data_IF_537779685991
#
_entry.id   IF_537779685991
#
_cell.length_a   1.000
_cell.length_b   1.000
_cell.length_c   1.000
_cell.angle_alpha   90.00
_cell.angle_beta   90.00
_cell.angle_gamma   90.00
#
_symmetry.space_group_name_H-M   'P 1'
#
loop_
_entity.id
_entity.type
_entity.pdbx_description
1 polymer ?
#
# COMPACT_ATOMS: atom_id res chain seq x y z
N UNK A 1 7.99 -1.31 17.31
CA UNK A 1 7.03 -0.87 16.43
C UNK A 1 6.75 -1.11 15.02
N UNK A 2 6.30 -0.99 14.29
CA UNK A 2 5.79 -1.68 12.93
C UNK A 2 7.06 -0.94 12.02
N UNK A 3 7.68 0.70 12.47
CA UNK A 3 8.27 1.29 11.93
C UNK A 3 9.72 0.96 12.56
N UNK A 4 10.17 0.39 13.29
CA UNK A 4 11.17 0.17 14.17
C UNK A 4 11.80 -1.74 13.50
N UNK A 5 10.48 -2.47 13.05
CA UNK A 5 10.60 -3.98 12.03
C UNK A 5 10.81 -3.48 10.16
N UNK A 6 10.81 -2.33 9.92
CA UNK A 6 10.72 -2.04 8.64
C UNK A 6 12.10 -1.26 8.69
N UNK A 7 12.83 -0.48 9.80
CA UNK A 7 14.07 -0.04 9.72
C UNK A 7 15.12 -1.49 10.01
N UNK A 8 14.61 -2.11 10.72
CA UNK A 8 15.97 -3.31 10.91
C UNK A 8 15.88 -4.58 10.26
N UNK A 9 14.47 -4.46 9.23
CA UNK A 9 14.72 -5.48 8.04
C UNK A 9 15.32 -4.43 6.90
N UNK A 10 15.21 -3.40 6.88
CA UNK A 10 16.04 -2.36 5.58
C UNK A 10 17.39 -2.77 6.05
N UNK A 11 18.03 -2.38 6.85
CA UNK A 11 19.20 -2.45 7.20
C UNK A 11 19.65 -3.80 7.24
N UNK A 12 19.18 -5.41 7.50
CA UNK A 12 19.90 -6.14 7.11
C UNK A 12 19.85 -6.68 6.08
N UNK A 13 18.58 -6.04 4.94
CA UNK A 13 19.13 -6.53 3.48
C UNK A 13 19.65 -5.79 2.96
N UNK A 14 20.32 -4.32 3.22
CA UNK A 14 21.38 -3.79 3.21
C UNK A 14 22.82 -4.42 3.59
N UNK A 15 23.05 -5.05 4.84
CA UNK A 15 23.81 -5.78 4.85
C UNK A 15 23.95 -7.35 4.43
N UNK A 16 23.04 -7.79 3.77
CA UNK A 16 22.97 -9.24 2.59
C UNK A 16 23.29 -8.60 1.38
N UNK A 17 23.37 -7.38 0.84
CA UNK A 17 23.37 -7.01 -0.43
C UNK A 17 25.03 -6.00 -0.19
N UNK A 18 25.51 -6.16 1.12
CA UNK A 18 27.09 -5.01 1.06
C UNK A 18 27.90 -6.38 0.80
N UNK A 19 27.60 -7.77 0.78
CA UNK A 19 28.53 -8.45 0.10
C UNK A 19 29.20 -8.91 -1.32
N UNK A 20 27.69 -8.23 -2.09
CA UNK A 20 27.81 -8.53 -3.46
C UNK A 20 28.15 -6.91 -4.13
N UNK A 21 27.32 -5.84 -3.45
CA UNK A 21 27.53 -4.64 -4.27
C UNK A 21 28.64 -3.38 -2.95
N UNK A 22 29.15 -2.63 -3.42
CA UNK A 22 29.38 -1.55 -3.14
C UNK A 22 28.55 -0.34 -2.09
N UNK A 23 27.66 -1.10 -2.10
CA UNK A 23 26.51 -0.33 -0.56
C UNK A 23 26.82 -0.65 0.93
N UNK A 24 26.71 1.01 1.86
CA UNK A 24 26.78 1.06 2.94
C UNK A 24 25.45 0.76 3.20
N UNK A 25 25.22 0.64 4.63
CA UNK A 25 23.80 1.66 5.39
C UNK A 25 23.90 3.15 5.52
N UNK A 26 25.38 3.27 5.53
CA UNK A 26 25.36 4.79 5.23
C UNK A 26 24.97 5.52 3.70
N UNK A 27 24.91 5.22 2.99
CA UNK A 27 25.00 5.79 1.67
C UNK A 27 23.67 5.36 1.62
N UNK A 28 22.59 4.57 1.92
CA UNK A 28 21.40 4.44 2.25
C UNK A 28 20.62 5.12 3.24
N UNK A 29 21.48 5.98 4.32
CA UNK A 29 20.61 7.08 5.19
C UNK A 29 20.94 8.25 4.14
N UNK A 30 22.18 8.42 3.59
CA UNK A 30 22.02 9.48 2.73
C UNK A 30 21.03 10.05 1.33
N UNK A 31 20.26 8.69 1.12
CA UNK A 31 19.11 8.74 0.50
C UNK A 31 18.05 9.96 1.12
N UNK A 32 18.04 9.56 2.06
CA UNK A 32 16.68 10.37 2.92
C UNK A 32 17.24 12.06 3.44
N UNK A 33 15.64 12.06 2.48
CA UNK A 33 15.72 13.95 2.31
C UNK A 33 15.67 14.43 3.89
N UNK A 34 16.52 15.53 4.35
CA UNK A 34 16.08 15.98 5.66
C UNK A 34 14.56 16.66 5.80
N UNK A 35 13.97 16.21 7.32
CA UNK A 35 12.75 16.75 7.33
C UNK A 35 11.42 16.17 7.44
N UNK A 36 11.64 15.12 6.15
CA UNK A 36 10.19 14.15 6.18
C UNK A 36 10.32 12.81 7.07
N UNK A 37 9.31 12.74 7.87
CA UNK A 37 9.04 11.21 8.38
C UNK A 37 8.80 10.38 8.02
N UNK A 38 10.02 9.94 7.10
CA UNK A 38 9.70 8.65 6.10
C UNK A 38 10.79 7.76 6.85
N UNK A 39 9.90 7.12 6.17
CA UNK A 39 10.30 5.47 6.65
C UNK A 39 11.40 5.03 5.56
N UNK A 40 11.72 4.49 6.42
CA UNK A 40 13.44 3.99 5.43
C UNK A 40 13.23 2.25 4.77
N UNK A 41 13.30 2.57 3.47
CA UNK A 41 12.72 1.06 2.95
C UNK A 41 13.52 0.96 1.83
N UNK A 42 13.12 -0.20 0.76
CA UNK A 42 13.42 -0.68 -0.66
C UNK A 42 13.91 0.68 -1.40
N UNK A 43 13.03 1.06 -1.59
CA UNK A 43 13.25 2.54 -2.33
C UNK A 43 14.59 3.25 -2.49
N UNK A 44 15.03 3.22 -1.23
CA UNK A 44 15.97 4.20 -0.86
C UNK A 44 17.18 3.36 -0.61
N UNK A 45 17.49 2.01 -0.73
CA UNK A 45 18.42 0.97 -1.09
C UNK A 45 18.43 0.93 -2.62
N UNK A 46 17.57 1.02 -3.48
CA UNK A 46 17.29 1.28 -4.51
C UNK A 46 18.15 2.67 -5.42
N UNK A 47 18.15 3.93 -4.63
CA UNK A 47 18.52 4.94 -5.16
C UNK A 47 19.78 5.02 -4.74
N UNK A 48 20.80 4.45 -3.29
CA UNK A 48 21.80 3.98 -2.60
C UNK A 48 22.56 3.26 -4.01
N UNK A 49 22.19 2.13 -4.82
CA UNK A 49 22.57 1.25 -5.49
C UNK A 49 22.82 2.44 -7.03
N UNK A 50 21.64 3.18 -7.00
CA UNK A 50 21.46 3.78 -8.09
C UNK A 50 22.91 4.91 -8.09
N UNK A 51 22.72 5.55 -6.78
CA UNK A 51 24.06 6.35 -6.36
C UNK A 51 25.63 5.60 -6.79
N UNK A 52 25.41 4.37 -6.31
CA UNK A 52 26.96 3.24 -6.06
C UNK A 52 27.23 3.17 -7.93
N UNK A 53 26.46 3.67 -8.93
CA UNK A 53 26.69 2.96 -10.04
C UNK A 53 26.38 1.74 -10.91
N UNK A 54 25.35 1.04 -9.26
CA UNK A 54 25.00 -0.30 -10.01
C UNK A 54 23.90 -0.47 -10.52
N UNK A 55 23.27 0.23 -10.85
CA UNK A 55 22.30 0.16 -11.66
C UNK A 55 21.93 1.82 -12.34
N UNK A 56 21.52 1.92 -13.96
CA UNK A 56 20.86 3.21 -14.10
C UNK A 56 19.72 3.89 -13.89
N UNK A 57 18.88 3.00 -13.37
CA UNK A 57 17.69 3.23 -12.37
C UNK A 57 17.21 2.56 -11.20
N UNK A 58 16.23 3.66 -10.59
CA UNK A 58 15.41 2.67 -9.30
C UNK A 58 14.66 1.61 -9.89
N UNK A 59 14.13 1.56 -10.95
CA UNK A 59 13.37 0.61 -11.92
C UNK A 59 14.62 -0.14 -12.04
N UNK A 60 15.36 -0.67 -12.53
CA UNK A 60 16.57 -1.69 -12.54
C UNK A 60 17.02 -2.43 -11.65
N UNK A 61 17.07 -1.59 -10.44
CA UNK A 61 17.14 -1.62 -8.83
C UNK A 61 15.97 -2.75 -8.61
N UNK A 62 14.67 -2.54 -8.74
CA UNK A 62 13.56 -3.04 -8.31
C UNK A 62 13.39 -4.62 -9.17
N UNK A 63 13.66 -4.49 -10.42
CA UNK A 63 13.65 -5.95 -11.20
C UNK A 63 14.72 -6.69 -10.57
N UNK A 64 15.80 -6.34 -10.26
CA UNK A 64 16.51 -7.15 -9.94
C UNK A 64 16.85 -6.99 -8.21
N UNK A 65 17.74 -6.55 -8.03
CA UNK A 65 18.69 -7.20 -6.22
C UNK A 65 17.24 -6.22 -4.98
N UNK A 66 17.23 -5.63 -5.83
CA UNK A 66 15.60 -4.98 -4.46
C UNK A 66 14.27 -5.48 -4.45
N UNK A 67 14.20 -6.44 -5.91
CA UNK A 67 12.69 -7.25 -6.27
C UNK A 67 12.48 -8.35 -4.69
N UNK A 68 11.24 -8.43 -4.63
CA UNK A 68 10.36 -9.34 -3.79
C UNK A 68 10.95 -10.36 -4.09
N UNK A 69 11.61 -10.98 -5.15
CA UNK A 69 11.83 -12.63 -5.25
C UNK A 69 13.34 -12.41 -4.98
N UNK A 70 14.33 -11.50 -4.73
CA UNK A 70 15.38 -11.45 -4.58
C UNK A 70 16.09 -11.98 -3.69
N UNK A 71 17.33 -12.36 -3.88
CA UNK A 71 17.69 -13.48 -2.62
C UNK A 71 18.06 -12.73 -1.19
N UNK A 72 17.86 -11.06 -1.40
CA UNK A 72 18.29 -10.16 -0.68
C UNK A 72 17.10 -10.28 0.21
N UNK A 73 16.08 -10.40 -0.07
CA UNK A 73 14.48 -9.82 0.56
C UNK A 73 14.56 -10.72 1.78
N UNK A 74 14.05 -9.76 2.44
CA UNK A 74 13.71 -10.12 3.80
C UNK A 74 12.20 -9.95 3.38
N UNK A 75 10.93 -10.81 4.40
CA UNK A 75 9.84 -10.32 4.63
C UNK A 75 9.44 -9.36 5.50
N UNK A 76 8.14 -9.05 5.71
CA UNK A 76 8.06 -7.98 6.84
C UNK A 76 6.79 -9.10 7.38
N UNK A 77 6.69 -9.11 8.49
CA UNK A 77 5.38 -9.99 9.30
C UNK A 77 4.07 -8.86 9.10
N UNK A 78 2.94 -9.44 8.37
CA UNK A 78 2.17 -8.73 7.84
C UNK A 78 0.84 -9.21 9.14
N UNK A 79 0.06 -8.67 9.28
CA UNK A 79 -1.47 -8.92 9.83
C UNK A 79 -1.99 -9.48 8.01
N UNK A 80 -2.70 -10.65 8.83
CA UNK A 80 -3.68 -10.93 7.61
C UNK A 80 -4.72 -9.83 7.21
N UNK A 81 -5.26 -10.74 5.84
CA UNK A 81 -5.97 -9.26 5.09
C UNK A 81 -7.35 -9.36 5.91
N UNK A 82 -7.57 -10.20 6.65
CA UNK A 82 -9.06 -10.26 7.86
C UNK A 82 -8.93 -9.57 8.70
N UNK A 83 -7.87 -9.30 9.66
CA UNK A 83 -7.24 -8.85 10.92
C UNK A 83 -7.19 -7.33 10.15
N UNK A 84 -6.58 -6.85 9.16
CA UNK A 84 -6.56 -5.79 8.71
C UNK A 84 -8.18 -5.20 8.23
N UNK A 85 -8.78 -5.59 7.76
CA UNK A 85 -10.36 -5.28 7.52
C UNK A 85 -11.07 -5.41 8.90
N UNK A 86 -11.07 -6.33 9.92
CA UNK A 86 -11.52 -5.90 11.22
C UNK A 86 -11.15 -5.04 11.62
N UNK A 87 -9.37 -4.46 12.00
CA UNK A 87 -8.90 -3.73 12.45
C UNK A 87 -9.87 -1.75 12.01
N UNK A 88 -9.77 -1.83 11.07
CA UNK A 88 -10.37 -0.29 10.04
C UNK A 88 -11.60 -0.43 10.44
N UNK A 89 -12.56 -1.59 10.29
CA UNK A 89 -13.43 -1.64 10.61
C UNK A 89 -14.20 -1.49 12.24
N UNK A 90 -13.46 -1.90 12.98
CA UNK A 90 -13.43 -1.64 14.59
C UNK A 90 -12.98 -0.19 14.60
N UNK A 91 -12.19 0.69 13.82
CA UNK A 91 -11.72 1.91 13.70
C UNK A 91 -12.86 2.85 13.22
N UNK A 92 -14.01 1.88 12.66
CA UNK A 92 -14.95 2.71 11.58
C UNK A 92 -14.07 3.51 10.48
N UNK A 93 -13.34 2.84 9.61
CA UNK A 93 -12.81 3.40 8.59
C UNK A 93 -13.77 2.56 7.71
N UNK A 94 -13.51 2.80 6.45
CA UNK A 94 -13.58 2.31 5.35
C UNK A 94 -12.21 1.58 4.31
N UNK A 95 -12.60 0.17 4.44
CA UNK A 95 -11.82 -0.59 3.85
C UNK A 95 -11.97 -0.82 2.20
N UNK A 96 -10.99 -0.68 1.30
CA UNK A 96 -10.38 -1.05 -0.05
C UNK A 96 -9.21 -1.72 -0.53
N UNK A 97 -9.63 -2.96 -1.61
CA UNK A 97 -8.58 -3.63 -1.86
C UNK A 97 -7.73 -2.73 -2.87
N UNK A 98 -7.01 -2.66 -2.53
CA UNK A 98 -6.01 -1.45 -3.80
C UNK A 98 -5.11 -2.71 -4.96
N UNK A 99 -5.56 -2.22 -6.01
CA UNK A 99 -4.92 -3.55 -6.97
C UNK A 99 -5.10 -4.57 -7.06
N UNK A 100 -6.34 -5.25 -7.09
CA UNK A 100 -6.47 -6.06 -6.44
C UNK A 100 -6.70 -7.43 -7.66
N UNK A 101 -6.27 -6.58 -8.86
CA UNK A 101 -6.14 -7.46 -9.99
C UNK A 101 -5.11 -7.65 -10.72
N UNK A 102 -3.54 -6.89 -10.29
CA UNK A 102 -2.95 -6.76 -10.68
C UNK A 102 -1.90 -7.64 -10.20
N UNK A 103 -1.48 -9.31 -11.20
CA UNK A 103 -0.82 -10.01 -10.88
C UNK A 103 0.76 -9.82 -10.62
N UNK A 104 1.19 -8.25 -10.94
CA UNK A 104 2.81 -7.95 -10.75
C UNK A 104 2.67 -7.87 -9.59
N UNK A 105 1.43 -7.48 -8.72
CA UNK A 105 2.12 -7.27 -7.15
C UNK A 105 1.56 -8.46 -6.59
N UNK A 106 0.49 -8.77 -6.90
CA UNK A 106 -0.06 -10.22 -5.81
C UNK A 106 0.46 -11.73 -6.83
N UNK A 107 1.21 -12.58 -6.35
CA UNK A 107 1.82 -13.90 -6.31
C UNK A 107 0.60 -14.60 -7.15
N UNK A 108 -0.29 -14.51 -6.34
CA UNK A 108 -1.10 -15.08 -6.28
C UNK A 108 -2.95 -14.12 -5.95
N UNK A 109 -3.76 -14.14 -6.71
CA UNK A 109 -4.52 -13.31 -6.35
C UNK A 109 -6.05 -13.90 -6.18
N UNK A 110 -6.12 -12.71 -5.13
CA UNK A 110 -7.15 -13.82 -4.40
C UNK A 110 -8.24 -14.26 -5.06
N UNK A 111 -9.07 -15.25 -5.11
CA UNK A 111 -10.29 -16.15 -5.63
C UNK A 111 -11.52 -14.92 -5.28
N UNK A 112 -12.49 -15.15 -5.99
CA UNK A 112 -13.66 -14.81 -5.53
C UNK A 112 -14.26 -15.17 -3.83
N UNK A 113 -14.07 -16.42 -3.68
CA UNK A 113 -14.57 -16.65 -2.43
C UNK A 113 -13.57 -15.98 -1.30
N UNK A 114 -12.44 -15.73 -1.21
CA UNK A 114 -11.53 -15.21 -0.35
C UNK A 114 -12.09 -13.74 -0.29
N UNK A 115 -12.70 -12.79 -1.33
CA UNK A 115 -12.88 -11.62 -1.39
C UNK A 115 -14.57 -11.70 -1.06
N UNK A 116 -15.41 -12.47 -1.03
CA UNK A 116 -16.50 -12.86 -0.41
C UNK A 116 -16.51 -12.85 0.95
N UNK A 117 -15.71 -13.62 1.37
CA UNK A 117 -15.06 -13.88 2.87
C UNK A 117 -14.50 -12.74 3.48
N UNK A 118 -14.00 -11.39 2.60
CA UNK A 118 -13.53 -10.38 3.50
C UNK A 118 -14.90 -9.69 3.53
N UNK A 119 -15.94 -9.36 2.58
CA UNK A 119 -16.84 -8.66 2.05
C UNK A 119 -17.96 -8.96 3.54
N UNK A 120 -17.79 -10.30 3.90
CA UNK A 120 -18.82 -10.99 5.20
C UNK A 120 -18.13 -9.93 6.73
N UNK A 121 -17.02 -9.91 6.56
CA UNK A 121 -16.11 -9.04 7.49
C UNK A 121 -16.25 -7.35 7.31
N UNK A 122 -16.79 -6.97 6.37
CA UNK A 122 -17.34 -5.89 6.22
C UNK A 122 -15.95 -4.93 5.04
N UNK A 123 -15.78 -5.63 4.12
CA UNK A 123 -14.48 -4.96 3.02
C UNK A 123 -15.96 -3.90 2.27
N UNK A 124 -15.41 -2.56 2.57
CA UNK A 124 -16.28 -1.88 1.10
C UNK A 124 -16.33 -1.90 -0.02
N UNK A 125 -15.15 -2.01 -0.32
CA UNK A 125 -14.77 -1.76 -1.72
C UNK A 125 -13.69 -2.41 -2.35
N UNK A 126 -13.87 -2.47 -3.99
CA UNK A 126 -12.40 -2.90 -4.64
C UNK A 126 -11.89 -1.59 -5.57
N UNK A 127 -10.61 -1.13 -5.78
CA UNK A 127 -10.06 -1.06 -6.79
C UNK A 127 -9.67 -1.63 -7.82
N UNK A 128 -10.72 -1.28 -8.90
CA UNK A 128 -11.10 -2.14 -10.17
C UNK A 128 -10.23 -0.75 -11.61
N UNK A 129 -10.52 0.08 -11.40
CA UNK A 129 -9.77 1.10 -12.25
C UNK A 129 -8.30 1.25 -11.77
N UNK A 130 -7.29 0.91 -12.28
CA UNK A 130 -5.92 0.87 -11.92
C UNK A 130 -4.95 0.19 -13.09
N UNK A 131 -3.42 0.68 -13.38
CA UNK A 131 -3.21 0.14 -15.23
C UNK A 131 -2.94 -0.96 -14.90
N UNK A 132 -2.46 -1.82 -13.90
CA UNK A 132 -2.03 -2.73 -13.35
C UNK A 132 -3.27 -4.33 -13.35
N UNK A 133 -4.45 -3.60 -13.27
CA UNK A 133 -5.82 -4.93 -13.50
C UNK A 133 -5.96 -4.68 -14.90
N UNK A 134 -5.66 -6.08 -15.58
CA UNK A 134 -5.99 -6.50 -16.96
C UNK A 134 -7.68 -6.55 -17.29
N UNK A 135 -7.66 -6.25 -18.31
CA UNK A 135 -9.55 -6.10 -19.11
C UNK A 135 -10.43 -7.14 -18.38
N UNK A 136 -9.66 -8.06 -17.87
CA UNK A 136 -10.08 -9.68 -17.61
C UNK A 136 -10.68 -9.32 -15.75
N UNK A 137 -9.78 -9.40 -15.52
CA UNK A 137 -9.85 -8.83 -14.06
C UNK A 137 -10.30 -7.64 -13.35
N UNK A 138 -10.35 -6.55 -14.40
CA UNK A 138 -11.15 -5.27 -14.15
C UNK A 138 -13.23 -5.65 -14.11
N UNK A 139 -13.42 -6.52 -15.30
CA UNK A 139 -14.83 -7.04 -15.58
C UNK A 139 -14.91 -7.93 -14.16
N UNK A 140 -13.57 -8.94 -13.95
CA UNK A 140 -14.60 -9.89 -12.78
C UNK A 140 -14.89 -8.83 -11.39
N UNK A 141 -14.09 -8.23 -11.23
CA UNK A 141 -13.86 -7.10 -10.24
C UNK A 141 -15.08 -6.32 -9.94
N UNK A 142 -15.45 -5.68 -11.15
CA UNK A 142 -17.10 -5.51 -11.49
C UNK A 142 -18.00 -5.80 -11.27
N UNK A 143 -17.93 -7.07 -11.49
CA UNK A 143 -19.55 -8.39 -11.12
C UNK A 143 -19.01 -8.96 -9.65
N UNK A 144 -18.01 -8.91 -9.05
CA UNK A 144 -18.13 -9.17 -7.85
C UNK A 144 -18.93 -7.84 -6.85
N UNK A 145 -18.14 -6.60 -7.39
CA UNK A 145 -18.61 -5.50 -7.04
C UNK A 145 -20.19 -4.76 -7.00
N UNK A 146 -20.59 -5.44 -8.31
CA UNK A 146 -22.15 -5.42 -8.53
C UNK A 146 -23.00 -6.12 -7.50
N UNK A 147 -22.40 -7.59 -7.82
CA UNK A 147 -22.79 -8.56 -6.79
C UNK A 147 -22.85 -7.97 -5.19
N UNK A 148 -22.46 -7.30 -4.67
CA UNK A 148 -22.32 -7.36 -3.46
C UNK A 148 -22.26 -5.90 -3.07
N UNK A 149 -22.96 -4.81 -3.71
CA UNK A 149 -23.43 -3.27 -3.73
C UNK A 149 -21.52 -2.98 -3.15
N UNK A 150 -20.68 -3.25 -3.41
CA UNK A 150 -19.31 -2.66 -3.27
C UNK A 150 -19.23 -1.54 -3.96
N UNK A 151 -18.25 -0.75 -3.08
CA UNK A 151 -17.32 0.76 -3.42
C UNK A 151 -16.39 0.28 -4.64
N UNK A 152 -16.41 0.94 -5.94
CA UNK A 152 -15.42 0.95 -7.08
C UNK A 152 -14.48 1.72 -7.04
N UNK A 153 -13.58 1.87 -6.80
CA UNK A 153 -12.78 2.71 -6.97
C UNK A 153 -11.54 2.88 -8.11
N UNK A 154 -10.83 3.91 -8.60
CA UNK A 154 -9.80 4.17 -9.27
C UNK A 154 -8.58 4.60 -8.51
N UNK A 155 -7.58 4.50 -8.75
CA UNK A 155 -5.98 4.94 -8.78
C UNK A 155 -4.48 4.94 -9.28
N UNK A 156 -4.17 6.14 -10.05
CA UNK A 156 -2.76 5.65 -10.30
C UNK A 156 -1.72 5.12 -9.93
N UNK A 157 -1.82 5.00 -8.46
CA UNK A 157 -0.33 4.28 -7.76
C UNK A 157 0.98 5.33 -8.24
N UNK A 158 0.66 6.60 -8.48
CA UNK A 158 1.49 7.78 -8.93
C UNK A 158 2.43 7.65 -7.72
N UNK A 159 4.06 7.63 -7.36
CA UNK A 159 4.88 7.89 -6.39
C UNK A 159 5.90 8.67 -7.02
N UNK A 160 5.72 9.71 -7.76
CA UNK A 160 6.97 10.63 -8.67
C UNK A 160 7.68 10.16 -9.23
N UNK A 161 8.78 10.82 -9.68
CA UNK A 161 9.60 10.63 -10.75
C UNK A 161 10.01 8.61 -10.86
N UNK A 162 10.18 8.23 -11.70
CA UNK A 162 10.81 6.84 -11.35
C UNK A 162 9.35 6.12 -11.73
N UNK A 163 8.13 6.44 -11.99
CA UNK A 163 6.89 5.68 -12.01
C UNK A 163 6.43 5.67 -13.61
N UNK A 164 6.14 5.30 -14.11
CA UNK A 164 5.04 5.56 -15.84
C UNK A 164 4.05 6.05 -15.47
N UNK A 165 3.70 5.88 -14.08
CA UNK A 165 1.86 6.24 -13.86
C UNK A 165 2.05 7.54 -13.97
N UNK A 166 0.58 7.96 -14.46
CA UNK A 166 0.53 9.76 -14.20
C UNK A 166 -0.74 9.93 -13.29
N UNK A 167 -0.72 11.13 -12.44
CA UNK A 167 -1.23 11.38 -11.67
C UNK A 167 -2.85 11.71 -12.21
N UNK A 168 -3.83 10.97 -11.87
CA UNK A 168 -5.13 11.36 -12.39
C UNK A 168 -5.50 10.35 -13.89
N UNK A 169 -4.44 9.35 -14.26
CA UNK A 169 -4.72 8.02 -14.72
C UNK A 169 -5.89 7.52 -15.16
N UNK A 170 -6.47 7.18 -13.33
CA UNK A 170 -7.77 6.84 -13.23
C UNK A 170 -8.23 6.98 -12.21
N UNK A 171 -9.22 7.50 -12.17
CA UNK A 171 -10.23 7.83 -11.08
C UNK A 171 -11.42 7.52 -10.48
N UNK A 172 -11.86 7.78 -9.48
CA UNK A 172 -12.84 7.83 -8.56
C UNK A 172 -13.60 8.19 -8.50
N UNK A 173 -15.45 7.88 -8.93
CA UNK A 173 -16.07 8.83 -9.26
C UNK A 173 -16.35 9.45 -7.95
N UNK A 174 -16.85 10.59 -7.94
CA UNK A 174 -17.21 11.66 -7.35
C UNK A 174 -18.17 10.85 -5.90
N UNK A 175 -19.45 10.08 -6.38
CA UNK A 175 -20.12 9.60 -5.80
C UNK A 175 -20.18 8.91 -4.61
N UNK A 176 -19.02 7.78 -5.36
CA UNK A 176 -18.19 6.87 -4.53
C UNK A 176 -16.86 7.82 -4.01
N UNK A 177 -16.07 8.80 -4.34
CA UNK A 177 -15.87 9.88 -3.24
C UNK A 177 -16.69 10.16 -1.77
N UNK A 178 -17.82 10.83 -2.06
CA UNK A 178 -19.08 11.23 -1.61
C UNK A 178 -18.96 10.13 -0.24
N UNK A 179 -19.76 9.09 -1.13
CA UNK A 179 -20.20 7.65 -0.41
C UNK A 179 -18.94 7.23 0.80
N UNK A 180 -17.48 7.28 0.64
CA UNK A 180 -16.44 7.04 1.25
C UNK A 180 -16.67 8.34 2.61
N UNK A 181 -16.89 9.44 2.44
CA UNK A 181 -16.60 10.10 3.36
C UNK A 181 -18.06 10.23 4.30
N UNK A 182 -19.16 9.68 3.67
CA UNK A 182 -19.99 9.30 4.26
C UNK A 182 -20.47 8.42 5.50
N UNK A 183 -19.31 7.28 4.77
CA UNK A 183 -19.22 6.13 5.89
C UNK A 183 -18.33 5.92 6.68
N UNK A 184 -17.18 7.21 6.66
CA UNK A 184 -15.81 7.41 7.38
C UNK A 184 -16.22 8.28 8.50
N UNK A 185 -17.23 9.16 8.33
CA UNK A 185 -17.68 10.52 9.22
C UNK A 185 -18.52 10.17 10.35
N UNK A 186 -19.05 9.11 10.49
CA UNK A 186 -19.74 8.64 11.68
C UNK A 186 -19.18 8.52 13.02
N UNK A 187 -17.68 7.85 13.09
CA UNK A 187 -17.07 8.08 14.01
C UNK A 187 -16.49 9.56 15.12
N UNK A 188 -16.21 10.81 13.01
CA UNK A 188 -15.24 11.92 14.21
C UNK A 188 -16.55 12.83 15.09
N UNK A 189 -18.20 12.53 14.21
CA UNK A 189 -19.00 13.13 15.19
C UNK A 189 -19.00 12.97 16.54
N UNK A 190 -18.99 11.54 17.34
CA UNK A 190 -18.99 11.25 18.13
C UNK A 190 -17.34 11.14 19.23
N UNK A 191 -16.61 10.91 18.50
CA UNK A 191 -15.33 11.73 19.00
C UNK A 191 -15.15 12.85 19.31
N UNK A 192 -15.86 13.93 18.80
CA UNK A 192 -15.72 14.79 19.11
C UNK A 192 -16.67 15.28 19.82
N UNK A 193 -17.78 14.71 20.19
CA UNK A 193 -19.16 15.16 21.41
C UNK A 193 -18.15 14.54 23.15
N UNK A 194 -17.86 13.01 23.05
CA UNK A 194 -17.43 12.54 23.96
C UNK A 194 -15.87 13.52 24.25
N UNK A 195 -15.32 14.60 23.53
CA UNK A 195 -13.86 15.56 24.49
C UNK A 195 -14.87 16.39 24.64
N UNK A 196 -15.65 17.05 23.96
CA UNK A 196 -16.30 18.54 24.25
C UNK A 196 -17.34 17.44 25.97
N UNK A 197 -17.45 16.73 25.85
CA UNK A 197 -18.35 16.52 27.42
C UNK A 197 -17.57 16.32 28.59
N UNK A 198 -16.19 15.80 28.34
CA UNK A 198 -15.35 15.44 29.25
C UNK A 198 -14.23 16.97 29.47
N UNK A 199 -14.26 18.02 27.99
CA UNK A 199 -13.75 19.19 28.63
C UNK A 199 -14.91 20.29 29.31
N UNK A 200 -16.34 19.52 29.30
CA UNK A 200 -17.04 20.52 29.87
C UNK A 200 -17.42 19.63 31.79
N UNK A 201 -16.66 18.77 32.48
CA UNK A 201 -16.72 18.00 33.36
C UNK A 201 -15.65 18.16 34.30
N UNK A 202 -14.85 18.41 33.95
CA UNK A 202 -13.40 19.20 34.69
C UNK A 202 -13.44 20.82 34.72
#
# INVERSE_FOLDING_TARGET
STREARLRRTKRMVELMAQDFPITWDDVLAQVREGKRTTIGRPHIADALVAAGVYETRSDAFADAVSATSKYYIPTPSPTTHDVVAAVKGAGGVVVIAHAGDPRRNRTLLTDRQIESLITEGLDGLEVWHRGNPSEQRERLLTIARRHDLLVTGGSDWHGKGKPNALGENLTSDETVQEIINRGVHLSKESSKEKKKKKKAN
#
